data_IF_648167537214
#
_entry.id   IF_648167537214
#
_cell.length_a   1.000
_cell.length_b   1.000
_cell.length_c   1.000
_cell.angle_alpha   90.00
_cell.angle_beta   90.00
_cell.angle_gamma   90.00
#
_symmetry.space_group_name_H-M   'P 1'
#
loop_
_entity.id
_entity.type
_entity.pdbx_description
1 polymer ?
#
# COMPACT_ATOMS: atom_id res chain seq x y z
N UNK A 1 10.03 1.92 -18.22
CA UNK A 1 9.83 1.04 -17.41
C UNK A 1 9.44 0.86 -16.23
N UNK A 2 8.85 -0.20 -16.12
CA UNK A 2 8.36 -1.18 -15.88
C UNK A 2 8.02 -0.78 -13.97
N UNK A 3 9.28 -0.84 -13.29
CA UNK A 3 9.75 -0.41 -11.80
C UNK A 3 9.08 1.26 -11.87
N UNK A 4 9.24 2.11 -12.64
CA UNK A 4 8.25 3.40 -12.32
C UNK A 4 6.88 3.39 -12.09
N UNK A 5 6.37 2.15 -12.72
CA UNK A 5 4.68 2.01 -12.41
C UNK A 5 4.56 1.14 -11.16
N UNK A 6 5.48 0.59 -10.34
CA UNK A 6 5.24 -0.03 -9.33
C UNK A 6 4.33 0.80 -8.24
N UNK A 7 2.98 0.91 -7.47
CA UNK A 7 2.86 1.57 -6.71
C UNK A 7 1.63 2.39 -7.35
N UNK A 8 1.27 2.59 -8.82
CA UNK A 8 0.06 3.21 -9.10
C UNK A 8 -1.31 2.44 -9.25
N UNK A 9 -1.97 3.10 -9.56
CA UNK A 9 -3.23 2.41 -10.00
C UNK A 9 -3.44 2.28 -11.28
N UNK A 10 -4.15 0.77 -11.25
CA UNK A 10 -3.91 -0.42 -12.37
C UNK A 10 -4.41 0.90 -13.66
N UNK A 11 -5.29 1.44 -13.93
CA UNK A 11 -5.75 2.38 -14.98
C UNK A 11 -3.97 3.47 -15.47
N UNK A 12 -3.89 4.25 -14.59
CA UNK A 12 -2.63 4.77 -14.41
C UNK A 12 -1.17 4.27 -15.30
N UNK A 13 -1.15 2.54 -15.06
CA UNK A 13 -0.34 2.18 -15.70
C UNK A 13 -0.52 1.44 -16.50
N UNK A 14 -1.92 0.90 -17.55
CA UNK A 14 -2.28 0.75 -18.75
C UNK A 14 -2.04 1.98 -19.33
N UNK A 15 -2.61 3.07 -19.00
CA UNK A 15 -2.36 4.54 -20.05
C UNK A 15 -1.23 4.73 -20.39
N UNK A 16 0.13 4.41 -19.12
CA UNK A 16 1.43 4.58 -19.69
C UNK A 16 2.10 3.31 -20.39
N UNK A 17 1.76 1.96 -20.63
CA UNK A 17 2.05 1.39 -21.04
C UNK A 17 1.52 1.37 -22.49
N UNK A 18 -0.21 1.53 -22.51
CA UNK A 18 -0.44 1.93 -24.20
C UNK A 18 -1.75 2.75 -24.16
N UNK A 19 -0.38 3.90 -24.63
CA UNK A 19 -1.22 5.65 -24.33
C UNK A 19 -2.35 5.22 -25.63
N UNK A 20 -1.70 4.61 -26.45
CA UNK A 20 -2.89 4.92 -28.08
C UNK A 20 -3.72 3.50 -28.13
N UNK A 21 -3.89 3.03 -26.58
CA UNK A 21 -5.43 2.27 -26.91
C UNK A 21 -6.58 3.21 -26.52
N UNK A 22 -7.81 2.52 -27.03
CA UNK A 22 -8.90 3.27 -26.59
C UNK A 22 -9.42 2.77 -25.51
N UNK A 23 -10.79 3.66 -24.80
CA UNK A 23 -10.87 2.80 -23.47
C UNK A 23 -11.48 1.56 -23.45
N UNK A 24 -12.12 1.06 -24.62
CA UNK A 24 -12.61 -0.13 -24.68
C UNK A 24 -11.45 -1.64 -24.55
N UNK A 25 -10.90 -0.93 -25.35
CA UNK A 25 -9.30 -2.06 -25.31
C UNK A 25 -8.46 -2.15 -24.04
N UNK A 26 -8.73 -1.13 -23.40
CA UNK A 26 -8.02 -1.14 -21.92
C UNK A 26 -8.47 -1.85 -21.01
N UNK A 27 -10.07 -1.66 -21.28
CA UNK A 27 -11.03 -2.25 -20.03
C UNK A 27 -10.90 -3.82 -20.33
N UNK A 28 -10.76 -4.42 -21.75
CA UNK A 28 -11.13 -5.59 -21.92
C UNK A 28 -9.70 -6.26 -21.37
N UNK A 29 -8.48 -5.36 -22.11
CA UNK A 29 -6.67 -6.17 -21.38
C UNK A 29 -7.31 -5.85 -20.11
N UNK A 30 -7.44 -5.27 -19.16
CA UNK A 30 -7.78 -5.09 -17.43
C UNK A 30 -8.57 -6.07 -16.97
N UNK A 31 -9.56 -6.47 -17.25
CA UNK A 31 -10.27 -7.62 -17.01
C UNK A 31 -9.38 -8.77 -16.93
N UNK A 32 -8.85 -8.87 -18.66
CA UNK A 32 -7.82 -10.09 -18.72
C UNK A 32 -6.28 -10.36 -17.75
N UNK A 33 -6.10 -8.71 -17.44
CA UNK A 33 -5.32 -8.90 -16.50
C UNK A 33 -5.46 -9.36 -14.92
N UNK A 34 -6.84 -8.70 -14.37
CA UNK A 34 -7.27 -8.91 -13.24
C UNK A 34 -7.46 -10.26 -13.22
N UNK A 35 -7.90 -11.32 -14.13
CA UNK A 35 -8.37 -12.60 -13.35
C UNK A 35 -6.90 -13.71 -14.43
N UNK A 36 -5.79 -12.87 -14.72
CA UNK A 36 -4.86 -13.75 -14.69
C UNK A 36 -3.58 -13.43 -13.13
N UNK A 37 -4.07 -12.43 -13.08
CA UNK A 37 -3.59 -12.12 -11.74
C UNK A 37 -4.19 -12.68 -10.57
N UNK A 38 -5.48 -13.04 -10.33
CA UNK A 38 -6.29 -13.80 -9.69
C UNK A 38 -6.10 -15.13 -9.32
N UNK A 39 -5.57 -15.46 -10.94
CA UNK A 39 -5.09 -17.03 -10.96
C UNK A 39 -3.38 -17.29 -10.49
N UNK A 40 -2.76 -16.35 -10.70
CA UNK A 40 -1.68 -16.20 -9.57
C UNK A 40 -1.40 -16.46 -8.34
N UNK A 41 -2.27 -15.27 -8.22
CA UNK A 41 -2.20 -15.35 -6.02
C UNK A 41 -2.76 -16.96 -5.91
N UNK A 42 -3.48 -17.37 -6.76
CA UNK A 42 -3.94 -19.23 -6.09
C UNK A 42 -2.78 -19.79 -6.06
N UNK A 43 -1.96 -19.84 -7.49
CA UNK A 43 -0.98 -20.40 -7.66
C UNK A 43 0.68 -20.24 -6.97
N UNK A 44 0.38 -19.49 -6.77
CA UNK A 44 2.06 -18.72 -6.02
C UNK A 44 1.68 -18.16 -4.79
N UNK A 45 3.01 -18.31 -3.94
CA UNK A 45 2.91 -17.63 -2.75
C UNK A 45 4.25 -16.18 -2.46
N UNK A 46 2.89 -15.57 -2.01
CA UNK A 46 4.32 -13.82 -2.13
C UNK A 46 5.38 -14.02 -1.41
N UNK A 47 5.98 -13.19 -1.95
CA UNK A 47 7.12 -13.63 -0.68
C UNK A 47 7.05 -12.32 -0.23
N UNK A 48 6.85 -12.25 0.89
CA UNK A 48 6.79 -11.37 2.23
C UNK A 48 8.20 -10.69 2.98
N UNK A 49 8.76 -9.77 3.10
CA UNK A 49 10.09 -9.03 3.05
C UNK A 49 10.11 -9.32 4.90
N UNK A 50 11.62 -9.59 5.18
CA UNK A 50 12.02 -10.12 6.43
C UNK A 50 11.41 -9.24 7.23
N UNK A 51 10.95 -10.02 8.61
CA UNK A 51 10.76 -9.03 9.82
C UNK A 51 8.57 -8.52 9.75
N UNK A 52 8.28 -8.57 8.41
CA UNK A 52 7.47 -8.16 8.34
C UNK A 52 6.29 -8.25 9.48
N UNK A 53 5.89 -9.99 9.25
CA UNK A 53 5.19 -10.14 10.37
C UNK A 53 5.08 -10.17 11.66
N UNK A 54 6.82 -10.23 11.77
CA UNK A 54 6.69 -10.84 13.44
C UNK A 54 6.44 -9.18 13.77
N UNK A 55 7.07 -8.01 13.21
CA UNK A 55 6.92 -6.31 13.66
C UNK A 55 5.35 -6.04 13.72
N UNK A 56 4.28 -6.58 12.75
CA UNK A 56 3.14 -6.33 12.87
C UNK A 56 2.20 -6.67 13.87
N UNK A 57 2.96 -7.83 14.21
CA UNK A 57 2.45 -8.82 15.50
C UNK A 57 2.75 -7.91 16.97
N UNK A 58 4.44 -6.99 17.03
CA UNK A 58 4.68 -6.51 18.20
C UNK A 58 4.14 -5.12 18.10
N UNK A 59 3.56 -4.59 17.22
CA UNK A 59 3.83 -3.55 16.49
C UNK A 59 1.92 -3.20 17.27
N UNK A 60 1.01 -4.10 16.72
CA UNK A 60 -0.29 -4.33 16.95
C UNK A 60 -0.59 -4.22 18.37
N UNK A 61 0.42 -4.70 19.43
CA UNK A 61 0.20 -3.81 21.27
C UNK A 61 0.19 -2.87 20.95
N UNK A 62 1.03 -2.12 20.86
CA UNK A 62 0.94 -0.79 20.68
C UNK A 62 0.15 0.12 20.15
N UNK A 63 -0.14 -0.49 18.85
CA UNK A 63 -0.60 1.07 17.89
C UNK A 63 -1.83 -0.11 17.69
N UNK A 64 -2.47 1.00 17.08
CA UNK A 64 -3.70 0.89 15.93
C UNK A 64 -3.05 0.42 14.32
N UNK A 65 -3.68 -0.59 13.66
CA UNK A 65 -2.45 -0.84 12.63
C UNK A 65 -3.68 -0.54 11.19
N UNK A 66 -3.12 0.15 10.42
CA UNK A 66 -4.19 0.35 9.17
C UNK A 66 -3.24 -0.02 7.67
N UNK A 67 -3.91 -0.72 6.75
CA UNK A 67 -3.41 -0.72 5.69
C UNK A 67 -4.24 0.45 4.88
N UNK A 68 -3.69 0.60 3.42
CA UNK A 68 -3.86 1.85 2.91
C UNK A 68 -3.11 1.15 1.46
N UNK A 69 -3.85 1.04 0.15
CA UNK A 69 -3.26 0.63 -0.94
C UNK A 69 -3.40 0.84 -2.58
N UNK A 70 -2.77 1.20 -3.66
CA UNK A 70 -3.91 1.52 -4.63
C UNK A 70 -4.34 0.44 -5.21
N UNK A 71 -4.09 -0.76 -4.37
CA UNK A 71 -4.49 -2.07 -5.14
C UNK A 71 -6.23 -2.16 -5.60
N UNK A 72 -5.88 -2.69 -6.60
CA UNK A 72 -7.87 -3.14 -7.03
C UNK A 72 -8.45 -3.84 -5.01
N UNK A 73 -9.93 -3.83 -5.61
CA UNK A 73 -11.39 -4.44 -4.44
C UNK A 73 -10.75 -5.46 -4.67
N UNK A 74 -10.76 -5.91 -3.20
CA UNK A 74 -10.06 -7.31 -2.13
C UNK A 74 -8.84 -7.57 -2.12
N UNK A 75 -7.63 -6.60 -2.57
CA UNK A 75 -6.46 -7.21 -2.25
C UNK A 75 -5.83 -6.77 -1.39
N UNK A 76 -6.69 -5.87 -0.63
CA UNK A 76 -5.86 -5.91 0.77
C UNK A 76 -6.57 -6.92 1.16
N UNK A 77 -7.75 -7.73 1.03
CA UNK A 77 -8.26 -8.77 2.01
C UNK A 77 -7.60 -9.93 1.81
N UNK A 78 -7.44 -10.30 0.69
CA UNK A 78 -6.76 -10.88 0.06
C UNK A 78 -5.08 -11.69 0.71
N UNK A 79 -4.57 -10.46 0.74
CA UNK A 79 -2.73 -10.35 1.64
C UNK A 79 -3.35 -10.83 2.94
N UNK A 80 -4.46 -9.81 3.33
CA UNK A 80 -4.54 -9.99 5.24
C UNK A 80 -4.92 -11.87 5.39
N UNK A 81 -5.62 -12.00 4.34
CA UNK A 81 -6.07 -13.39 4.30
C UNK A 81 -4.69 -14.64 4.14
N UNK A 82 -3.99 -14.53 3.19
CA UNK A 82 -2.67 -14.89 2.89
C UNK A 82 -1.87 -15.15 4.05
N UNK A 83 -1.34 -13.70 4.56
CA UNK A 83 -0.57 -13.50 5.39
C UNK A 83 -1.09 -13.70 7.35
N UNK A 84 -2.39 -14.26 6.93
CA UNK A 84 -3.26 -14.41 8.58
C UNK A 84 -3.18 -13.29 9.79
N UNK A 85 -2.84 -11.87 8.80
CA UNK A 85 -2.72 -10.67 9.86
C UNK A 85 -3.87 -10.00 10.00
N UNK A 86 -5.20 -10.42 9.40
CA UNK A 86 -6.45 -9.59 9.49
C UNK A 86 -7.10 -9.20 10.68
N UNK A 87 -6.27 -9.90 12.15
CA UNK A 87 -6.64 -9.98 13.39
C UNK A 87 -5.84 -8.63 13.79
N UNK A 88 -4.60 -8.21 13.08
CA UNK A 88 -3.94 -7.25 13.66
C UNK A 88 -4.21 -6.04 13.45
N UNK A 89 -5.00 -6.17 12.14
CA UNK A 89 -5.32 -4.78 11.16
C UNK A 89 -6.62 -3.81 11.96
N UNK A 90 -6.62 -2.72 12.19
CA UNK A 90 -7.54 -1.91 12.87
C UNK A 90 -9.00 -1.73 11.86
N UNK A 91 -8.43 -2.03 10.22
CA UNK A 91 -9.03 -0.69 9.26
C UNK A 91 -8.29 -0.48 7.89
N UNK A 92 -8.34 -0.58 7.06
CA UNK A 92 -8.29 -0.56 5.79
C UNK A 92 -8.90 -0.32 4.40
N UNK A 93 -8.13 1.13 3.49
CA UNK A 93 -9.07 1.06 2.62
C UNK A 93 -8.27 0.89 1.16
N UNK A 94 -8.58 0.70 0.58
CA UNK A 94 -8.09 0.22 -1.15
C UNK A 94 -8.73 0.78 -2.36
N UNK A 95 -7.63 1.05 -3.44
CA UNK A 95 -8.26 2.26 -4.46
C UNK A 95 -10.07 1.58 -5.08
N UNK A 96 -9.37 0.51 -5.39
CA UNK A 96 -10.63 -0.56 -5.73
C UNK A 96 -12.07 -0.62 -4.85
N UNK A 97 -12.53 -0.12 -3.81
CA UNK A 97 -13.17 0.26 -3.05
C UNK A 97 -14.25 1.67 -3.59
N UNK A 98 -13.72 2.74 -4.32
CA UNK A 98 -14.32 3.87 -3.89
C UNK A 98 -13.45 4.21 -5.25
N UNK A 99 -12.25 4.28 -6.03
CA UNK A 99 -11.47 4.87 -6.63
C UNK A 99 -11.17 5.79 -6.63
N UNK A 100 -10.77 6.21 -5.42
CA UNK A 100 -10.23 7.95 -5.25
C UNK A 100 -8.76 7.41 -4.93
N UNK A 101 -8.47 8.93 -4.72
CA UNK A 101 -6.82 9.01 -4.46
C UNK A 101 -5.83 8.47 -3.39
N UNK A 102 -4.88 7.94 -2.85
CA UNK A 102 -4.79 7.49 -1.86
C UNK A 102 -4.14 8.58 -0.22
N UNK A 103 -4.37 9.75 -0.78
CA UNK A 103 -4.76 10.75 0.17
C UNK A 103 -5.89 11.10 0.41
N UNK A 104 -7.23 10.98 -0.26
CA UNK A 104 -8.39 11.34 0.29
C UNK A 104 -8.47 9.68 0.79
N UNK A 105 -8.53 8.52 0.76
CA UNK A 105 -8.46 7.43 1.51
C UNK A 105 -7.63 7.53 2.80
N UNK A 106 -6.63 8.13 2.83
CA UNK A 106 -6.03 8.38 3.97
C UNK A 106 -6.80 9.00 5.02
N UNK A 107 -7.03 10.22 4.72
CA UNK A 107 -8.19 11.32 5.34
C UNK A 107 -9.21 10.61 6.41
N UNK A 108 -10.17 9.52 4.87
CA UNK A 108 -11.07 8.62 5.45
C UNK A 108 -10.97 7.89 6.71
N UNK A 109 -9.93 7.27 6.51
CA UNK A 109 -9.28 6.76 7.46
C UNK A 109 -9.39 7.06 8.81
N UNK A 110 -8.53 8.59 8.95
CA UNK A 110 -7.91 9.24 9.73
C UNK A 110 -9.63 9.90 10.65
N UNK A 111 -10.08 9.79 9.63
CA UNK A 111 -11.97 10.54 10.15
C UNK A 111 -12.84 9.98 10.85
N UNK A 112 -12.86 8.02 10.17
CA UNK A 112 -13.93 7.29 10.89
C UNK A 112 -13.44 6.75 12.03
N UNK A 113 -11.63 6.29 12.74
CA UNK A 113 -11.48 6.47 13.25
C UNK A 113 -11.08 7.24 14.24
N UNK A 114 -11.38 8.63 13.88
CA UNK A 114 -10.80 9.74 14.94
C UNK A 114 -9.51 9.39 15.62
N UNK A 115 -8.49 9.44 14.78
CA UNK A 115 -7.06 8.96 14.89
C UNK A 115 -6.16 10.52 15.06
N UNK A 116 -5.69 10.67 16.39
CA UNK A 116 -5.46 12.11 16.82
C UNK A 116 -3.82 12.17 16.33
N UNK A 117 -3.23 10.98 15.89
CA UNK A 117 -1.70 10.94 15.75
C UNK A 117 -1.76 9.83 14.76
N UNK A 118 -0.63 10.00 13.64
CA UNK A 118 -0.41 9.17 12.38
C UNK A 118 0.64 9.17 11.74
N UNK A 119 1.54 8.57 10.99
CA UNK A 119 2.41 8.39 10.42
C UNK A 119 1.83 7.59 9.24
N UNK A 120 2.29 7.61 8.06
CA UNK A 120 2.00 6.71 6.68
C UNK A 120 3.09 6.14 6.22
N UNK A 121 3.53 4.76 6.31
CA UNK A 121 4.74 4.39 6.01
C UNK A 121 4.47 3.76 4.58
N UNK A 122 5.34 4.07 3.38
CA UNK A 122 5.54 3.43 2.31
C UNK A 122 6.49 3.88 1.82
N UNK A 123 6.68 3.20 0.37
CA UNK A 123 8.31 3.01 -0.30
C UNK A 123 8.63 3.66 -1.84
N UNK A 124 7.41 4.73 -1.86
CA UNK A 124 7.48 5.21 -3.10
C UNK A 124 7.35 7.05 -2.95
N UNK A 125 8.27 7.90 -3.96
CA UNK A 125 7.54 8.93 -3.95
C UNK A 125 6.27 9.37 -4.06
N UNK A 126 5.57 8.75 -4.85
CA UNK A 126 3.89 8.87 -4.91
C UNK A 126 3.36 8.51 -3.55
N UNK A 127 4.12 7.44 -2.73
CA UNK A 127 3.41 7.82 -1.05
C UNK A 127 3.76 8.83 -0.41
N UNK A 128 4.96 9.44 -0.58
CA UNK A 128 5.49 10.50 -0.15
C UNK A 128 4.40 12.04 -0.27
N UNK A 129 4.03 11.98 -1.62
CA UNK A 129 3.35 12.75 -2.33
C UNK A 129 1.63 12.63 -1.53
N UNK A 130 1.56 11.98 -1.68
CA UNK A 130 0.29 11.46 -1.05
C UNK A 130 -0.35 11.56 0.15
N UNK A 131 0.70 11.35 0.99
CA UNK A 131 1.27 11.76 2.65
C UNK A 131 0.69 13.22 2.72
N UNK A 132 2.01 13.96 2.07
CA UNK A 132 2.00 15.40 2.50
C UNK A 132 0.35 15.53 2.15
N UNK A 133 -0.49 15.43 1.21
CA UNK A 133 -1.55 15.83 0.64
C UNK A 133 -2.79 15.70 1.21
N UNK A 134 -2.74 14.70 2.46
CA UNK A 134 -3.12 14.36 3.83
C UNK A 134 -2.76 14.92 4.77
N UNK A 135 -2.08 15.68 4.67
CA UNK A 135 -1.49 16.08 6.16
C UNK A 135 -0.89 15.39 7.42
N UNK A 136 -0.19 14.06 6.46
CA UNK A 136 -0.08 12.90 7.36
C UNK A 136 1.74 12.85 7.23
N UNK A 137 1.99 12.73 8.56
CA UNK A 137 4.04 12.55 8.00
C UNK A 137 4.29 11.04 7.76
N UNK A 138 5.47 11.27 6.34
CA UNK A 138 5.65 10.12 5.85
C UNK A 138 7.13 9.78 6.36
N UNK A 139 7.29 8.35 6.46
CA UNK A 139 7.99 7.33 6.85
C UNK A 139 8.18 6.89 5.56
N UNK A 140 9.52 6.55 5.40
CA UNK A 140 10.29 5.36 3.79
C UNK A 140 10.83 4.52 4.06
N UNK A 141 9.96 3.40 3.92
CA UNK A 141 10.72 2.30 3.81
C UNK A 141 11.85 2.05 2.76
N UNK A 142 12.94 1.93 2.69
CA UNK A 142 13.99 2.68 1.85
C UNK A 142 14.44 0.75 0.87
N UNK A 143 14.01 -0.66 1.49
CA UNK A 143 13.99 -1.49 0.52
C UNK A 143 12.95 -2.05 -0.20
N UNK A 144 11.94 -1.38 -0.30
CA UNK A 144 10.91 -1.29 -1.64
C UNK A 144 11.09 -0.82 -2.87
N UNK A 145 10.32 -0.31 -3.46
CA UNK A 145 10.62 0.11 -4.93
C UNK A 145 11.05 0.88 -5.64
N UNK A 146 10.25 2.09 -4.63
CA UNK A 146 10.86 3.36 -5.14
C UNK A 146 12.25 4.03 -4.38
N UNK A 147 12.09 5.72 -4.47
CA UNK A 147 12.69 6.42 -3.86
C UNK A 147 12.39 7.73 -3.59
N UNK A 148 12.58 7.88 -2.48
CA UNK A 148 12.35 9.84 -2.43
C UNK A 148 13.49 10.60 -1.89
N UNK A 149 13.59 11.80 -1.49
CA UNK A 149 14.28 12.36 0.08
C UNK A 149 13.34 13.51 0.72
N UNK A 150 11.78 13.22 0.54
CA UNK A 150 10.99 13.76 1.46
C UNK A 150 10.41 12.71 2.17
N UNK A 151 10.85 12.82 3.41
CA UNK A 151 10.26 11.81 4.20
C UNK A 151 10.73 12.49 5.75
N UNK A 152 10.03 12.17 6.97
CA UNK A 152 10.27 12.59 8.12
C UNK A 152 11.11 10.83 8.87
N UNK A 153 11.27 10.31 8.86
CA UNK A 153 11.85 9.00 9.02
C UNK A 153 12.06 7.48 7.86
N UNK A 154 13.18 7.43 7.81
CA UNK A 154 13.55 6.47 6.87
C UNK A 154 14.62 5.25 7.79
N UNK A 155 13.85 3.96 6.88
CA UNK A 155 14.34 2.86 7.36
C UNK A 155 14.40 2.00 6.62
N UNK A 156 16.06 1.13 6.76
CA UNK A 156 16.35 0.51 5.61
C UNK A 156 16.12 -1.13 5.76
N UNK A 157 15.20 -1.74 7.18
CA UNK A 157 14.82 -2.91 6.94
C UNK A 157 13.03 -2.55 7.90
N UNK A 158 12.17 -3.35 7.57
CA UNK A 158 11.04 -3.20 8.89
C UNK A 158 11.44 -3.55 10.24
N UNK A 159 12.51 -4.58 10.23
CA UNK A 159 12.33 -4.67 11.62
C UNK A 159 13.02 -3.49 12.23
N UNK A 160 13.93 -2.80 12.00
CA UNK A 160 14.83 -0.87 12.11
C UNK A 160 12.97 -0.12 12.36
N UNK A 161 12.33 0.22 11.62
CA UNK A 161 11.60 0.73 12.21
C UNK A 161 10.42 -0.11 13.41
N UNK A 162 10.41 -1.04 13.50
CA UNK A 162 9.38 -1.94 14.79
C UNK A 162 10.24 -1.71 15.53
N UNK A 163 11.79 -1.79 15.67
CA UNK A 163 12.37 -1.93 17.01
C UNK A 163 12.49 0.03 17.33
N UNK A 164 12.22 1.02 16.54
CA UNK A 164 12.18 2.41 16.50
C UNK A 164 10.83 2.70 17.16
N UNK A 165 10.29 2.37 16.51
CA UNK A 165 8.22 2.63 17.29
C UNK A 165 8.38 2.06 18.45
N UNK A 166 8.79 0.50 18.88
CA UNK A 166 8.21 0.26 19.97
C UNK A 166 9.32 0.88 21.27
N UNK A 167 10.43 1.46 20.86
CA UNK A 167 10.99 2.44 21.85
C UNK A 167 10.66 3.82 22.03
N UNK A 168 9.64 4.49 21.22
CA UNK A 168 8.65 5.40 21.64
C UNK A 168 8.23 5.17 22.73
#
# INVERSE_FOLDING_TARGET
DLLSLMGKEARVMLNAVLPESSESEQDNLFGAVIESYQNLLESMQPIIYTGVLEGLEKLSKKYKLFLLSNCEKDGLVNFMKYTKTAHLITDYMEHGQNLQSKSHNMKLLIERNSLQSTVYVGDTASDSRESRLAGVPFVLVAYGFGYTDEYALRFDSFTELTDYFLNL
#
